data_IF_158969480223
#
_entry.id   IF_158969480223
#
_cell.length_a   1.000
_cell.length_b   1.000
_cell.length_c   1.000
_cell.angle_alpha   90.00
_cell.angle_beta   90.00
_cell.angle_gamma   90.00
#
_symmetry.space_group_name_H-M   'P 1'
#
loop_
_entity.id
_entity.type
_entity.pdbx_description
1 polymer ?
2 non-polymer ?
3 non-polymer ?
4 non-polymer ?
5 water ?
#
# COMPACT_ATOMS: atom_id res chain seq x y z
N UNK A 1 -7.66 -4.44 -19.27
CA UNK A 1 -8.20 -3.11 -19.02
C UNK A 1 -8.16 -2.86 -17.52
N UNK A 2 -8.13 -1.60 -17.12
CA UNK A 2 -8.11 -1.20 -15.73
C UNK A 2 -9.52 -1.01 -15.18
N UNK A 3 -9.73 -1.40 -13.92
CA UNK A 3 -11.08 -1.25 -13.34
C UNK A 3 -11.30 0.20 -12.96
N UNK A 4 -12.44 0.79 -13.32
CA UNK A 4 -12.78 2.11 -12.79
C UNK A 4 -13.26 2.02 -11.35
N UNK A 5 -13.37 3.19 -10.73
CA UNK A 5 -13.84 3.30 -9.33
C UNK A 5 -15.07 2.43 -9.04
N UNK A 6 -16.10 2.52 -9.89
CA UNK A 6 -17.32 1.81 -9.54
C UNK A 6 -17.15 0.29 -9.63
N UNK A 7 -16.24 -0.20 -10.44
CA UNK A 7 -15.96 -1.64 -10.43
C UNK A 7 -15.06 -2.03 -9.28
N UNK A 8 -14.09 -1.18 -8.91
CA UNK A 8 -13.32 -1.44 -7.71
C UNK A 8 -14.24 -1.61 -6.51
N UNK A 9 -15.16 -0.68 -6.34
CA UNK A 9 -16.09 -0.75 -5.22
C UNK A 9 -16.83 -2.08 -5.18
N UNK A 10 -17.21 -2.61 -6.34
CA UNK A 10 -17.98 -3.86 -6.41
C UNK A 10 -17.11 -5.10 -6.22
N UNK A 11 -15.94 -5.17 -6.86
CA UNK A 11 -15.19 -6.41 -7.04
C UNK A 11 -14.03 -6.62 -6.08
N UNK A 12 -13.45 -5.58 -5.51
CA UNK A 12 -12.28 -5.73 -4.68
C UNK A 12 -12.70 -5.54 -3.24
N UNK A 13 -12.41 -6.51 -2.40
CA UNK A 13 -12.59 -6.33 -0.97
C UNK A 13 -11.47 -5.44 -0.47
N UNK A 14 -11.82 -4.30 0.12
CA UNK A 14 -10.88 -3.30 0.62
C UNK A 14 -11.46 -2.86 1.96
N UNK A 15 -10.85 -3.31 3.06
CA UNK A 15 -11.42 -3.10 4.40
C UNK A 15 -10.36 -2.71 5.42
N UNK A 16 -10.56 -1.64 6.17
CA UNK A 16 -11.75 -0.75 6.15
C UNK A 16 -11.77 0.19 4.94
N UNK A 17 -12.94 0.34 4.32
CA UNK A 17 -13.06 1.12 3.08
C UNK A 17 -13.25 2.59 3.43
N UNK A 18 -12.45 3.43 2.81
CA UNK A 18 -12.47 4.87 3.04
C UNK A 18 -12.99 5.53 1.78
N UNK A 19 -14.13 6.22 1.88
CA UNK A 19 -14.73 6.83 0.69
C UNK A 19 -13.77 7.78 -0.01
N UNK A 20 -13.07 8.62 0.77
CA UNK A 20 -12.17 9.61 0.19
C UNK A 20 -11.00 8.94 -0.54
N UNK A 21 -10.71 7.69 -0.25
CA UNK A 21 -9.61 7.00 -0.93
C UNK A 21 -9.96 6.54 -2.35
N UNK A 22 -11.24 6.46 -2.71
CA UNK A 22 -11.55 5.93 -4.04
C UNK A 22 -11.24 7.00 -5.07
N UNK A 23 -10.42 6.65 -6.05
CA UNK A 23 -10.00 7.53 -7.12
C UNK A 23 -10.62 7.05 -8.40
N UNK A 24 -10.49 7.80 -9.49
CA UNK A 24 -11.18 7.42 -10.74
C UNK A 24 -10.87 6.00 -11.21
N UNK A 25 -9.61 5.57 -11.04
CA UNK A 25 -9.21 4.24 -11.44
C UNK A 25 -8.26 3.64 -10.40
N UNK A 26 -8.55 3.81 -9.13
CA UNK A 26 -7.69 3.20 -8.13
C UNK A 26 -8.19 3.52 -6.73
N UNK A 27 -7.41 3.10 -5.74
CA UNK A 27 -7.78 3.29 -4.33
C UNK A 27 -6.55 3.74 -3.57
N UNK A 28 -6.66 4.80 -2.78
CA UNK A 28 -5.54 5.31 -1.95
C UNK A 28 -5.45 4.51 -0.63
N UNK A 29 -4.56 3.53 -0.63
CA UNK A 29 -4.20 2.80 0.59
C UNK A 29 -3.66 3.78 1.62
N UNK A 30 -3.96 3.50 2.89
CA UNK A 30 -3.60 4.39 3.98
C UNK A 30 -2.50 3.77 4.85
N UNK A 31 -1.73 4.65 5.49
CA UNK A 31 -0.75 4.20 6.48
C UNK A 31 -1.46 3.45 7.62
N UNK A 32 -1.02 2.22 7.89
CA UNK A 32 -1.61 1.33 8.88
C UNK A 32 -0.89 1.36 10.23
N UNK A 33 -1.01 0.23 10.95
CA UNK A 33 -0.75 0.22 12.38
C UNK A 33 0.68 0.00 12.74
N UNK A 34 1.52 -0.43 11.80
CA UNK A 34 2.87 -0.89 12.08
C UNK A 34 3.84 -0.40 11.01
N UNK A 35 5.07 -0.09 11.46
CA UNK A 35 6.17 0.22 10.54
C UNK A 35 7.41 -0.41 11.11
N UNK A 36 8.46 -0.49 10.32
CA UNK A 36 9.72 -1.09 10.72
C UNK A 36 10.86 -0.30 10.07
N UNK A 37 11.73 0.30 10.88
CA UNK A 37 12.78 1.18 10.39
C UNK A 37 14.01 0.91 11.23
N UNK A 38 15.15 0.66 10.59
CA UNK A 38 16.43 0.50 11.31
C UNK A 38 16.33 -0.53 12.43
N UNK A 39 15.68 -1.66 12.15
CA UNK A 39 15.68 -2.79 13.07
C UNK A 39 14.61 -2.71 14.14
N UNK A 40 13.77 -1.67 14.12
CA UNK A 40 12.84 -1.39 15.21
C UNK A 40 11.41 -1.32 14.69
N UNK A 41 10.50 -2.00 15.39
CA UNK A 41 9.09 -1.96 15.10
C UNK A 41 8.54 -0.68 15.71
N UNK A 42 7.66 -0.02 14.98
CA UNK A 42 7.02 1.21 15.40
C UNK A 42 5.53 0.96 15.42
N UNK A 43 4.90 1.26 16.56
CA UNK A 43 3.45 1.19 16.65
C UNK A 43 2.88 2.51 16.13
N UNK A 44 2.56 2.56 14.83
CA UNK A 44 2.10 3.78 14.18
C UNK A 44 0.72 4.15 14.69
N UNK A 45 -0.13 3.15 14.97
CA UNK A 45 -1.45 3.44 15.54
C UNK A 45 -1.32 4.21 16.84
N UNK A 46 -0.41 3.76 17.71
CA UNK A 46 -0.26 4.39 19.01
C UNK A 46 0.42 5.74 18.89
N UNK A 47 1.51 5.82 18.13
CA UNK A 47 2.27 7.06 18.02
C UNK A 47 1.59 8.10 17.13
N UNK A 48 0.68 7.67 16.27
CA UNK A 48 -0.03 8.55 15.40
C UNK A 48 0.67 8.88 14.12
N UNK A 49 1.89 8.39 13.91
CA UNK A 49 2.65 8.72 12.72
C UNK A 49 3.87 7.82 12.68
N UNK A 50 4.47 7.80 11.50
CA UNK A 50 5.80 7.22 11.30
C UNK A 50 6.68 8.32 10.69
N UNK A 51 7.93 8.42 11.13
CA UNK A 51 8.92 9.37 10.60
C UNK A 51 9.99 8.55 9.90
N UNK A 52 10.14 8.79 8.61
CA UNK A 52 11.18 8.10 7.83
C UNK A 52 12.42 8.98 7.85
N UNK A 53 13.52 8.54 8.45
CA UNK A 53 14.71 9.41 8.56
C UNK A 53 15.30 9.72 7.18
N UNK A 54 16.11 10.77 7.08
CA UNK A 54 16.77 11.07 5.79
C UNK A 54 17.55 9.87 5.27
N UNK A 55 17.49 9.64 3.96
CA UNK A 55 18.31 8.62 3.31
C UNK A 55 18.14 7.25 3.93
N UNK A 56 16.91 6.91 4.31
CA UNK A 56 16.62 5.65 4.98
C UNK A 56 15.34 5.09 4.38
N UNK A 57 15.24 3.76 4.33
CA UNK A 57 14.02 3.09 3.94
C UNK A 57 13.23 2.61 5.13
N UNK A 58 11.96 2.32 4.91
CA UNK A 58 11.02 1.96 5.96
C UNK A 58 10.07 0.95 5.36
N UNK A 59 9.59 0.01 6.16
CA UNK A 59 8.45 -0.85 5.82
C UNK A 59 7.23 -0.30 6.52
N UNK A 60 6.14 -0.18 5.80
CA UNK A 60 4.89 0.35 6.36
C UNK A 60 3.78 -0.62 5.99
N UNK A 61 2.95 -0.98 6.98
CA UNK A 61 1.80 -1.84 6.73
C UNK A 61 0.61 -1.01 6.30
N UNK A 62 -0.12 -1.46 5.28
CA UNK A 62 -1.32 -0.70 4.92
C UNK A 62 -2.38 -0.89 6.00
N UNK A 63 -3.21 0.16 6.18
CA UNK A 63 -4.38 0.00 7.05
C UNK A 63 -5.35 -1.01 6.48
N UNK A 64 -5.54 -1.03 5.16
CA UNK A 64 -6.53 -1.86 4.51
C UNK A 64 -6.00 -3.25 4.22
N UNK A 65 -6.87 -4.24 4.43
CA UNK A 65 -6.76 -5.52 3.76
C UNK A 65 -7.31 -5.38 2.35
N UNK A 66 -6.62 -5.96 1.38
CA UNK A 66 -7.04 -6.01 -0.01
C UNK A 66 -7.12 -7.48 -0.45
N UNK A 67 -8.23 -7.86 -1.08
CA UNK A 67 -8.40 -9.22 -1.60
C UNK A 67 -8.66 -9.10 -3.09
N UNK A 68 -7.79 -9.70 -3.90
CA UNK A 68 -7.91 -9.66 -5.36
C UNK A 68 -8.52 -10.95 -5.89
N UNK A 69 -9.48 -10.82 -6.82
CA UNK A 69 -9.97 -11.98 -7.58
C UNK A 69 -8.86 -12.65 -8.34
N UNK A 70 -9.12 -13.86 -8.85
CA UNK A 70 -8.12 -14.60 -9.59
C UNK A 70 -7.87 -14.06 -11.01
N UNK A 71 -8.60 -13.02 -11.42
CA UNK A 71 -8.41 -12.42 -12.73
C UNK A 71 -8.08 -10.91 -12.64
N UNK A 72 -7.53 -10.47 -11.52
CA UNK A 72 -7.11 -9.07 -11.39
C UNK A 72 -5.73 -9.01 -10.77
N UNK A 73 -4.90 -8.12 -11.34
CA UNK A 73 -3.55 -7.84 -10.82
C UNK A 73 -3.54 -6.43 -10.20
N UNK A 74 -2.89 -6.25 -9.04
CA UNK A 74 -2.80 -4.94 -8.40
C UNK A 74 -1.47 -4.24 -8.68
N UNK A 75 -1.55 -2.94 -8.92
CA UNK A 75 -0.42 -2.16 -9.44
C UNK A 75 -0.33 -0.84 -8.64
N UNK A 76 0.69 -0.69 -7.77
CA UNK A 76 0.77 0.42 -6.83
C UNK A 76 1.75 1.49 -7.25
N UNK A 77 1.40 2.76 -6.97
CA UNK A 77 2.31 3.89 -7.11
C UNK A 77 2.11 4.80 -5.93
N UNK A 78 3.17 5.48 -5.54
CA UNK A 78 3.09 6.46 -4.49
C UNK A 78 2.19 7.61 -4.91
N UNK A 79 1.56 8.27 -3.94
CA UNK A 79 0.85 9.50 -4.22
C UNK A 79 1.80 10.64 -4.58
N UNK A 80 1.33 11.55 -5.42
CA UNK A 80 2.22 12.55 -6.01
C UNK A 80 2.89 13.45 -4.97
N UNK A 81 2.15 13.89 -3.93
CA UNK A 81 2.79 14.82 -2.99
C UNK A 81 3.95 14.17 -2.25
N UNK A 82 3.85 12.86 -1.96
CA UNK A 82 4.92 12.18 -1.24
C UNK A 82 6.14 11.97 -2.12
N UNK A 83 5.93 11.77 -3.43
CA UNK A 83 7.06 11.71 -4.34
C UNK A 83 7.77 13.05 -4.37
N UNK A 84 7.00 14.17 -4.42
CA UNK A 84 7.63 15.49 -4.49
C UNK A 84 8.48 15.76 -3.26
N UNK A 85 8.12 15.21 -2.11
CA UNK A 85 8.83 15.43 -0.87
C UNK A 85 10.04 14.53 -0.73
N UNK A 86 10.28 13.68 -1.71
CA UNK A 86 11.52 12.92 -1.75
C UNK A 86 11.34 11.45 -1.49
N UNK A 87 10.11 10.92 -1.33
CA UNK A 87 9.95 9.48 -1.15
C UNK A 87 9.89 8.74 -2.47
N UNK A 88 10.44 7.51 -2.46
CA UNK A 88 10.34 6.56 -3.56
C UNK A 88 9.78 5.27 -3.01
N UNK A 89 8.76 4.71 -3.64
CA UNK A 89 8.25 3.39 -3.23
C UNK A 89 8.95 2.29 -4.00
N UNK A 90 9.18 1.18 -3.34
CA UNK A 90 9.74 0.02 -4.01
C UNK A 90 8.71 -1.08 -3.92
N UNK A 91 7.89 -1.20 -4.94
CA UNK A 91 6.70 -2.02 -4.87
C UNK A 91 6.77 -3.23 -5.77
N UNK A 92 6.26 -4.37 -5.30
CA UNK A 92 6.11 -5.59 -6.10
C UNK A 92 4.72 -5.62 -6.69
N UNK A 93 4.52 -6.50 -7.66
CA UNK A 93 3.15 -6.74 -8.14
C UNK A 93 2.29 -7.32 -7.01
N UNK A 94 0.99 -7.01 -7.01
CA UNK A 94 0.04 -7.65 -6.09
C UNK A 94 -0.70 -8.73 -6.89
N UNK A 95 -0.34 -9.98 -6.62
CA UNK A 95 -0.71 -11.08 -7.50
C UNK A 95 -2.21 -11.40 -7.43
N UNK A 96 -2.79 -11.83 -8.55
CA UNK A 96 -4.16 -12.35 -8.54
C UNK A 96 -4.30 -13.39 -7.45
N UNK A 97 -5.36 -13.25 -6.65
CA UNK A 97 -5.61 -14.15 -5.52
C UNK A 97 -5.04 -13.66 -4.21
N UNK A 98 -4.21 -12.61 -4.21
CA UNK A 98 -3.71 -12.07 -2.96
C UNK A 98 -4.86 -11.71 -2.01
N UNK A 99 -4.67 -11.96 -0.73
CA UNK A 99 -5.62 -11.53 0.29
C UNK A 99 -4.82 -11.10 1.52
N UNK A 100 -4.77 -9.82 1.84
CA UNK A 100 -4.13 -9.39 3.08
C UNK A 100 -3.79 -7.91 3.10
N UNK A 101 -3.33 -7.45 4.26
CA UNK A 101 -2.66 -6.14 4.32
C UNK A 101 -1.29 -6.21 3.70
N UNK A 102 -0.87 -5.14 3.05
CA UNK A 102 0.36 -5.14 2.27
C UNK A 102 1.51 -4.53 3.07
N UNK A 103 2.70 -5.13 2.97
CA UNK A 103 3.91 -4.55 3.55
C UNK A 103 4.63 -3.80 2.44
N UNK A 104 4.72 -2.51 2.59
CA UNK A 104 5.22 -1.61 1.55
C UNK A 104 6.55 -0.96 1.96
N UNK A 105 7.52 -0.95 1.06
CA UNK A 105 8.80 -0.33 1.36
C UNK A 105 8.83 1.05 0.71
N UNK A 106 9.20 2.06 1.50
CA UNK A 106 9.39 3.42 1.03
C UNK A 106 10.78 3.86 1.39
N UNK A 107 11.49 4.55 0.50
CA UNK A 107 12.81 5.10 0.77
C UNK A 107 12.71 6.62 0.78
N UNK A 108 13.22 7.26 1.81
CA UNK A 108 13.30 8.72 1.83
C UNK A 108 14.63 9.15 1.25
N UNK A 109 14.60 9.63 0.01
CA UNK A 109 15.83 10.06 -0.65
C UNK A 109 16.26 11.46 -0.25
N UNK A 110 15.47 12.16 0.57
CA UNK A 110 15.81 13.54 0.89
C UNK A 110 16.75 13.57 2.11
N UNK A 111 17.32 14.74 2.35
CA UNK A 111 18.17 15.03 3.49
C UNK A 111 17.39 15.39 4.75
N UNK A 112 16.07 15.37 4.69
CA UNK A 112 15.23 15.79 5.81
C UNK A 112 14.24 14.67 6.11
N UNK A 113 13.85 14.50 7.36
CA UNK A 113 12.88 13.43 7.66
C UNK A 113 11.53 13.71 7.02
N UNK A 114 10.80 12.64 6.69
CA UNK A 114 9.47 12.77 6.12
C UNK A 114 8.51 12.02 7.03
N UNK A 115 7.44 12.69 7.45
CA UNK A 115 6.48 12.10 8.39
C UNK A 115 5.21 11.72 7.64
N UNK A 116 4.61 10.59 8.01
CA UNK A 116 3.32 10.19 7.47
C UNK A 116 2.43 9.85 8.66
N UNK A 117 1.20 10.31 8.66
CA UNK A 117 0.35 10.12 9.80
C UNK A 117 -0.38 8.78 9.69
N UNK A 118 -0.71 8.22 10.86
CA UNK A 118 -1.58 7.04 10.87
C UNK A 118 -2.85 7.37 10.11
N UNK A 119 -3.25 6.49 9.19
CA UNK A 119 -4.47 6.71 8.42
C UNK A 119 -4.31 7.62 7.21
N UNK A 120 -3.11 8.14 6.93
CA UNK A 120 -2.90 9.04 5.80
C UNK A 120 -2.88 8.28 4.49
N UNK A 121 -3.59 8.79 3.49
CA UNK A 121 -3.54 8.21 2.15
C UNK A 121 -2.13 8.33 1.58
N UNK A 122 -1.54 7.24 1.15
CA UNK A 122 -0.14 7.31 0.71
C UNK A 122 0.21 6.56 -0.58
N UNK A 123 -0.52 5.50 -0.95
CA UNK A 123 -0.18 4.71 -2.14
C UNK A 123 -1.45 4.42 -2.88
N UNK A 124 -1.51 4.73 -4.17
CA UNK A 124 -2.71 4.41 -4.94
C UNK A 124 -2.50 3.09 -5.64
N UNK A 125 -3.37 2.13 -5.35
CA UNK A 125 -3.37 0.84 -6.02
C UNK A 125 -4.41 0.86 -7.12
N UNK A 126 -4.00 0.45 -8.30
CA UNK A 126 -4.88 0.28 -9.46
C UNK A 126 -5.01 -1.21 -9.77
N UNK A 127 -6.02 -1.58 -10.54
CA UNK A 127 -6.39 -2.99 -10.69
C UNK A 127 -6.57 -3.26 -12.18
N UNK A 128 -5.80 -4.23 -12.68
CA UNK A 128 -5.76 -4.55 -14.10
C UNK A 128 -6.36 -5.93 -14.31
N UNK A 129 -7.36 -6.00 -15.19
CA UNK A 129 -7.98 -7.28 -15.46
C UNK A 129 -7.07 -8.19 -16.28
N UNK A 130 -7.08 -9.48 -15.96
CA UNK A 130 -6.39 -10.47 -16.78
C UNK A 130 -7.27 -10.94 -17.94
N UNK A 131 -6.64 -11.46 -19.02
CA UNK A 131 -7.40 -11.90 -20.20
C UNK A 131 -8.21 -13.14 -19.90
N UNK A 132 -7.77 -13.93 -18.95
CA UNK A 132 -8.50 -15.08 -18.48
C UNK A 132 -7.98 -15.34 -17.08
N UNK A 133 -8.64 -16.19 -16.33
CA UNK A 133 -8.18 -16.46 -14.97
C UNK A 133 -6.85 -17.20 -14.98
N UNK A 134 -5.99 -16.87 -14.02
CA UNK A 134 -4.74 -17.58 -13.88
C UNK A 134 -4.98 -19.06 -13.63
N UNK A 135 -4.19 -19.92 -14.29
CA UNK A 135 -4.24 -21.34 -13.99
C UNK A 135 -3.88 -21.63 -12.53
N UNK A 136 -2.92 -20.90 -11.97
CA UNK A 136 -2.43 -21.07 -10.60
C UNK A 136 -2.34 -19.73 -9.90
N UNK A 137 -3.44 -19.23 -9.34
CA UNK A 137 -3.43 -17.94 -8.63
C UNK A 137 -2.68 -18.08 -7.33
N UNK A 138 -2.42 -16.94 -6.70
CA UNK A 138 -1.69 -16.89 -5.45
C UNK A 138 -2.67 -17.41 -4.39
N UNK A 145 -0.65 -12.27 7.26
CA UNK A 145 -1.27 -11.43 6.22
C UNK A 145 -1.95 -10.21 6.82
N UNK A 146 -1.98 -10.10 8.16
CA UNK A 146 -2.49 -8.93 8.89
C UNK A 146 -1.39 -8.11 9.56
N UNK A 147 -0.13 -8.49 9.42
CA UNK A 147 0.97 -7.81 10.10
C UNK A 147 2.10 -7.66 9.11
N UNK A 148 3.07 -6.82 9.49
CA UNK A 148 4.24 -6.62 8.64
C UNK A 148 4.96 -7.94 8.41
N UNK A 149 5.43 -8.13 7.20
CA UNK A 149 6.30 -9.27 6.88
C UNK A 149 7.73 -8.83 7.10
N UNK A 150 8.39 -9.47 8.03
CA UNK A 150 9.72 -9.09 8.47
C UNK A 150 10.79 -10.12 8.12
N UNK A 151 10.48 -11.14 7.34
CA UNK A 151 11.46 -12.14 6.96
C UNK A 151 12.39 -11.54 5.89
N UNK A 152 13.56 -12.15 5.76
CA UNK A 152 14.46 -11.86 4.66
C UNK A 152 14.89 -13.19 4.06
N UNK A 153 15.43 -13.13 2.85
CA UNK A 153 15.93 -14.36 2.24
C UNK A 153 17.06 -15.00 3.06
#
# INVERSE_FOLDING_TARGET
>A
MMLPDWKIRKEILIEPFNEKSLQPAGYDLRVGKEAYINGRLINVEKEGKVVIPPKTHALILTLERVKLPDDVMGDMKLRSSLAREGLLGSFAWVDPGWDGNLTLMLFNASEEPVELNYGERFVQIAFIRLEGPAKNPYRGNYQGSQHLVLSKRRK
#
